data_IF_425487420895
#
_entry.id   IF_425487420895
#
_cell.length_a   1.000
_cell.length_b   1.000
_cell.length_c   1.000
_cell.angle_alpha   90.00
_cell.angle_beta   90.00
_cell.angle_gamma   90.00
#
_symmetry.space_group_name_H-M   'P 1'
#
loop_
_entity.id
_entity.type
_entity.pdbx_description
1 polymer ?
#
# COMPACT_ATOMS: atom_id res chain seq x y z
N UNK A 1 27.92 -78.04 15.75
CA UNK A 1 27.77 -77.74 14.24
C UNK A 1 26.67 -75.93 14.21
N UNK A 2 26.75 -75.11 13.50
CA UNK A 2 26.80 -73.21 13.68
C UNK A 2 25.51 -73.17 13.60
N UNK A 3 24.80 -72.93 14.49
CA UNK A 3 23.37 -71.90 14.23
C UNK A 3 24.18 -71.03 14.03
N UNK A 4 25.13 -69.75 14.16
CA UNK A 4 25.34 -68.38 13.79
C UNK A 4 25.34 -68.25 12.31
N UNK A 5 26.71 -69.17 11.15
CA UNK A 5 26.38 -68.79 10.58
C UNK A 5 25.50 -69.04 8.89
N UNK A 6 24.32 -69.98 9.83
CA UNK A 6 22.71 -69.69 9.02
C UNK A 6 21.96 -68.92 8.72
N UNK A 7 22.20 -67.84 10.29
CA UNK A 7 21.92 -67.02 10.64
C UNK A 7 22.07 -65.28 9.34
N UNK A 8 23.59 -65.44 9.41
CA UNK A 8 24.26 -64.76 8.54
C UNK A 8 24.21 -64.49 7.19
N UNK A 9 24.22 -66.21 6.92
CA UNK A 9 23.99 -66.50 5.53
C UNK A 9 22.23 -65.71 4.85
N UNK A 10 21.32 -65.96 5.55
CA UNK A 10 20.12 -65.86 5.53
C UNK A 10 20.01 -64.06 5.20
N UNK A 11 20.86 -63.55 6.50
CA UNK A 11 20.74 -62.19 6.71
C UNK A 11 21.11 -61.22 5.18
N UNK A 12 22.38 -61.81 4.65
CA UNK A 12 23.13 -61.66 3.67
C UNK A 12 21.90 -61.81 1.71
N UNK A 13 21.36 -62.98 2.18
CA UNK A 13 20.73 -63.27 0.93
C UNK A 13 19.24 -62.46 1.02
N UNK A 14 18.86 -61.71 1.97
CA UNK A 14 17.67 -61.13 2.27
C UNK A 14 18.21 -59.34 1.87
N UNK A 15 19.62 -59.17 2.09
CA UNK A 15 19.82 -57.76 1.79
C UNK A 15 20.17 -57.71 0.17
N UNK A 16 20.81 -58.82 -0.81
CA UNK A 16 20.75 -58.62 -1.70
C UNK A 16 20.02 -59.35 -2.79
N UNK A 17 18.81 -59.73 -2.17
CA UNK A 17 17.11 -59.64 -2.58
C UNK A 17 16.18 -58.61 -2.96
N UNK A 18 16.12 -57.57 -2.43
CA UNK A 18 15.66 -56.58 -2.21
C UNK A 18 15.91 -55.52 -3.24
N UNK A 19 14.43 -55.52 -4.47
CA UNK A 19 14.35 -55.29 -5.43
C UNK A 19 14.92 -53.20 -4.86
N UNK A 20 15.92 -53.02 -5.86
CA UNK A 20 15.91 -52.03 -5.86
C UNK A 20 14.77 -51.12 -6.24
N UNK A 21 13.91 -50.22 -4.87
CA UNK A 21 12.94 -49.94 -5.34
C UNK A 21 13.45 -48.89 -6.19
N UNK A 22 13.33 -48.71 -7.66
CA UNK A 22 13.73 -47.74 -8.53
C UNK A 22 13.17 -46.12 -7.67
N UNK A 23 13.66 -45.40 -7.20
CA UNK A 23 13.10 -44.25 -6.25
C UNK A 23 12.67 -43.56 -7.13
N UNK A 24 11.29 -43.16 -7.60
CA UNK A 24 10.15 -42.90 -8.26
C UNK A 24 10.95 -41.73 -8.28
N UNK A 25 11.40 -40.93 -9.30
CA UNK A 25 12.52 -39.69 -9.16
C UNK A 25 11.21 -38.88 -9.13
N UNK A 26 11.11 -37.90 -8.06
CA UNK A 26 9.97 -37.17 -7.72
C UNK A 26 9.71 -36.35 -8.85
N UNK A 27 8.86 -36.37 -9.58
CA UNK A 27 8.82 -35.56 -11.15
C UNK A 27 8.49 -34.06 -10.03
N UNK A 28 9.49 -33.09 -10.91
CA UNK A 28 8.51 -31.30 -10.75
C UNK A 28 7.07 -31.59 -10.83
N UNK A 29 6.65 -32.13 -11.26
CA UNK A 29 4.65 -32.09 -11.24
C UNK A 29 4.35 -32.92 -9.80
N UNK A 30 5.10 -33.61 -9.02
CA UNK A 30 4.79 -34.19 -7.58
C UNK A 30 5.26 -33.16 -6.73
N UNK A 31 6.45 -32.29 -7.03
CA UNK A 31 6.41 -31.70 -6.35
C UNK A 31 5.46 -30.60 -5.68
N UNK A 32 5.28 -29.99 -7.06
CA UNK A 32 4.44 -28.75 -7.16
C UNK A 32 2.81 -29.30 -6.67
N UNK A 33 2.81 -30.83 -6.51
CA UNK A 33 1.20 -30.75 -6.47
C UNK A 33 1.29 -30.77 -4.92
N UNK A 34 2.70 -31.40 -4.29
CA UNK A 34 2.34 -31.51 -3.12
C UNK A 34 2.38 -30.31 -2.01
N UNK A 35 2.92 -29.13 -2.90
CA UNK A 35 3.23 -27.71 -1.94
C UNK A 35 1.82 -27.18 -2.13
N UNK A 36 0.48 -27.38 -3.69
CA UNK A 36 -0.42 -27.60 -3.72
C UNK A 36 -1.36 -27.84 -2.37
N UNK A 37 -1.23 -28.96 -2.12
CA UNK A 37 -2.26 -30.01 -0.98
C UNK A 37 -1.32 -28.75 0.02
N UNK A 38 -0.46 -28.65 0.64
CA UNK A 38 0.27 -27.90 1.63
C UNK A 38 -0.52 -26.55 1.52
N UNK A 39 -0.50 -26.25 0.68
CA UNK A 39 -1.13 -25.03 0.52
C UNK A 39 -2.79 -25.01 1.05
N UNK A 40 -3.64 -25.75 0.74
CA UNK A 40 -5.08 -26.02 0.53
C UNK A 40 -5.08 -26.40 2.32
N UNK A 41 -4.38 -27.20 2.86
CA UNK A 41 -4.66 -27.65 4.38
C UNK A 41 -4.12 -26.18 5.16
N UNK A 42 -3.13 -25.30 4.48
CA UNK A 42 -3.38 -24.88 5.57
C UNK A 42 -4.09 -23.28 5.57
N UNK A 43 -4.54 -23.17 4.11
CA UNK A 43 -6.42 -22.89 3.65
C UNK A 43 -7.48 -23.56 4.91
N UNK A 44 -7.18 -24.56 5.07
CA UNK A 44 -8.79 -25.05 5.64
C UNK A 44 -8.27 -25.14 7.48
N UNK A 45 -6.88 -25.08 7.25
CA UNK A 45 -6.62 -24.34 9.06
C UNK A 45 -6.73 -23.04 9.22
N UNK A 46 -7.09 -22.59 8.55
CA UNK A 46 -7.26 -20.69 8.51
C UNK A 46 -6.18 -19.90 8.65
N UNK A 47 -4.95 -21.33 8.08
CA UNK A 47 -3.41 -20.01 8.03
C UNK A 47 -3.11 -19.40 6.49
N UNK A 48 -3.86 -18.32 6.34
CA UNK A 48 -4.28 -17.73 4.86
C UNK A 48 -2.77 -16.93 4.45
N UNK A 49 -1.93 -16.52 5.40
CA UNK A 49 -0.80 -15.96 4.84
C UNK A 49 0.35 -16.68 4.68
N UNK A 50 0.13 -17.95 5.24
CA UNK A 50 1.13 -19.15 5.46
C UNK A 50 0.52 -19.92 4.13
N UNK A 51 -0.54 -20.05 3.76
CA UNK A 51 -0.90 -20.76 2.54
C UNK A 51 -0.73 -19.87 1.11
N UNK A 52 -0.74 -18.27 1.11
CA UNK A 52 -0.56 -17.39 0.35
C UNK A 52 0.94 -17.82 0.20
N UNK A 53 1.99 -17.45 0.69
CA UNK A 53 3.14 -17.88 0.74
C UNK A 53 3.56 -19.04 -0.24
N UNK A 54 3.35 -19.88 0.58
CA UNK A 54 3.28 -21.37 -0.51
C UNK A 54 2.75 -21.14 -1.99
N UNK A 55 1.62 -20.67 -1.90
CA UNK A 55 0.91 -20.69 -3.20
C UNK A 55 1.92 -19.53 -4.04
N UNK A 56 2.20 -18.52 -3.79
CA UNK A 56 2.97 -17.71 -4.23
C UNK A 56 4.58 -18.48 -4.77
N UNK A 57 5.55 -18.98 -3.81
CA UNK A 57 6.44 -19.76 -4.28
C UNK A 57 5.85 -20.67 -4.86
N UNK A 58 4.89 -21.48 -4.83
CA UNK A 58 4.44 -22.52 -6.30
C UNK A 58 4.93 -22.05 -7.78
N UNK A 59 3.88 -21.06 -7.60
CA UNK A 59 3.63 -19.88 -9.08
C UNK A 59 4.94 -19.76 -9.34
N UNK A 60 5.80 -19.16 -8.37
CA UNK A 60 7.73 -18.80 -9.08
C UNK A 60 8.21 -19.19 -9.45
N UNK A 61 8.22 -20.88 -8.92
CA UNK A 61 9.06 -22.18 -9.40
C UNK A 61 8.32 -23.36 -10.38
N UNK A 62 6.90 -23.02 -10.61
CA UNK A 62 6.04 -24.00 -11.20
C UNK A 62 5.04 -23.60 -11.89
N UNK A 63 5.21 -22.15 -12.14
CA UNK A 63 3.81 -21.62 -13.13
C UNK A 63 2.81 -22.62 -14.37
N UNK A 64 4.12 -23.68 -14.77
CA UNK A 64 3.94 -24.46 -16.31
C UNK A 64 3.41 -25.53 -15.41
N UNK A 65 3.61 -25.33 -14.58
CA UNK A 65 2.44 -26.72 -14.14
C UNK A 65 1.00 -27.28 -13.52
N UNK A 66 0.37 -28.08 -14.11
CA UNK A 66 -1.45 -28.56 -13.78
C UNK A 66 -1.28 -27.46 -12.15
N UNK A 67 -0.32 -28.03 -11.00
CA UNK A 67 -1.06 -27.13 -10.05
C UNK A 67 0.21 -25.25 -9.48
N UNK A 68 0.39 -25.30 -10.67
CA UNK A 68 0.55 -23.85 -10.93
C UNK A 68 -0.71 -23.32 -11.48
N UNK A 69 -1.20 -23.69 -11.86
CA UNK A 69 -2.20 -23.03 -12.99
C UNK A 69 -3.29 -23.24 -12.04
N UNK A 70 -3.26 -24.26 -11.34
CA UNK A 70 -4.60 -24.07 -9.90
C UNK A 70 -4.55 -23.10 -8.98
N UNK A 71 -2.99 -22.92 -8.43
CA UNK A 71 -2.87 -21.95 -7.63
C UNK A 71 -2.90 -20.65 -8.11
N UNK A 72 -2.75 -20.38 -9.68
CA UNK A 72 -2.78 -19.16 -10.16
C UNK A 72 -3.97 -18.91 -10.14
N UNK A 73 -4.95 -20.03 -10.12
CA UNK A 73 -6.57 -19.92 -10.18
C UNK A 73 -6.99 -19.92 -8.77
N UNK A 74 -6.55 -20.55 -7.83
CA UNK A 74 -6.79 -20.05 -6.31
C UNK A 74 -6.69 -18.46 -5.72
N UNK A 75 -5.27 -18.06 -6.66
CA UNK A 75 -4.60 -16.42 -5.95
C UNK A 75 -5.81 -15.90 -6.91
N UNK A 76 -6.46 -16.03 -7.78
CA UNK A 76 -7.21 -15.43 -8.79
C UNK A 76 -8.40 -14.92 -8.10
N UNK A 77 -8.76 -16.09 -7.95
CA UNK A 77 -10.71 -16.41 -6.98
C UNK A 77 -10.52 -16.21 -5.24
N UNK A 78 -9.43 -15.88 -4.99
CA UNK A 78 -9.18 -15.50 -3.33
C UNK A 78 -9.49 -13.88 -3.57
N UNK A 79 -10.22 -13.39 -2.63
CA UNK A 79 -10.33 -11.73 -2.88
C UNK A 79 -8.78 -11.41 -2.58
N UNK A 80 -8.21 -10.30 -3.03
CA UNK A 80 -7.03 -9.37 -2.99
C UNK A 80 -6.56 -9.62 -1.92
N UNK A 81 -5.35 -9.87 -0.94
CA UNK A 81 -5.19 -10.57 0.29
C UNK A 81 -5.76 -9.63 0.90
N UNK A 82 -6.97 -10.04 1.60
CA UNK A 82 -7.81 -8.63 2.43
C UNK A 82 -6.77 -8.20 3.47
N UNK A 83 -6.89 -6.64 2.99
CA UNK A 83 -6.02 -5.39 3.38
C UNK A 83 -6.39 -5.80 4.89
N UNK A 84 -5.89 -6.91 5.77
CA UNK A 84 -6.36 -7.29 7.07
C UNK A 84 -6.07 -6.09 8.20
N UNK A 85 -5.46 -4.93 7.77
CA UNK A 85 -4.71 -3.50 8.40
C UNK A 85 -5.99 -2.90 8.58
N UNK A 86 -7.39 -2.76 7.21
CA UNK A 86 -8.16 -2.10 8.06
C UNK A 86 -9.05 -1.97 9.45
N UNK A 87 -8.96 -3.02 9.96
CA UNK A 87 -9.26 -3.36 11.71
C UNK A 87 -8.60 -2.46 12.54
N UNK A 88 -7.17 -3.07 11.85
CA UNK A 88 -5.77 -2.61 13.39
C UNK A 88 -5.60 -0.99 12.92
N UNK A 89 -5.64 -0.77 11.57
CA UNK A 89 -5.47 0.80 11.24
C UNK A 89 -6.81 1.25 12.42
N UNK A 90 -7.77 1.24 11.96
CA UNK A 90 -8.80 2.04 12.21
C UNK A 90 -9.03 1.56 13.80
N UNK A 91 -8.38 0.64 14.77
CA UNK A 91 -8.31 0.43 15.89
C UNK A 91 -7.43 1.72 16.75
N UNK A 92 -6.23 1.58 16.46
CA UNK A 92 -5.16 2.17 16.33
C UNK A 92 -5.41 4.02 16.33
N UNK A 93 -5.71 4.33 15.03
CA UNK A 93 -6.53 5.87 14.64
C UNK A 93 -7.57 6.12 15.89
N UNK A 94 -8.38 5.10 16.02
CA UNK A 94 -9.50 5.47 17.16
C UNK A 94 -9.39 5.85 18.63
N UNK A 95 -8.17 4.67 18.68
CA UNK A 95 -7.39 5.27 20.18
C UNK A 95 -7.18 6.40 20.43
N UNK A 96 -6.26 6.70 19.04
CA UNK A 96 -5.37 8.22 19.40
C UNK A 96 -6.09 9.45 19.80
N UNK A 97 -7.24 9.16 18.60
CA UNK A 97 -8.59 9.87 17.93
C UNK A 97 -9.40 10.08 19.33
N UNK A 98 -9.52 8.98 19.88
CA UNK A 98 -10.54 9.32 21.37
C UNK A 98 -9.69 9.66 22.52
N UNK A 99 -8.22 9.81 22.59
CA UNK A 99 -7.44 9.93 23.87
C UNK A 99 -7.57 11.63 23.16
N UNK A 100 -7.58 12.24 21.98
CA UNK A 100 -7.47 13.37 21.65
C UNK A 100 -8.66 14.44 21.95
N UNK A 101 -9.87 13.71 22.21
CA UNK A 101 -11.26 14.20 22.27
C UNK A 101 -11.04 14.17 23.80
N UNK A 102 -10.58 13.25 24.45
CA UNK A 102 -10.49 13.28 26.22
C UNK A 102 -9.65 14.70 26.53
N UNK A 103 -9.26 15.17 25.84
CA UNK A 103 -8.56 16.47 25.93
C UNK A 103 -9.55 17.76 25.49
N UNK A 104 -9.73 17.37 24.43
CA UNK A 104 -10.77 18.60 23.15
C UNK A 104 -12.41 18.47 24.08
N UNK A 105 -13.11 17.74 23.99
CA UNK A 105 -14.09 17.78 24.86
C UNK A 105 -14.25 18.66 26.08
N UNK A 106 -13.58 18.44 27.02
CA UNK A 106 -13.00 19.46 28.43
C UNK A 106 -12.51 20.63 27.82
N UNK A 107 -11.79 20.96 27.05
CA UNK A 107 -11.76 22.28 26.68
C UNK A 107 -12.77 22.94 26.10
N UNK A 108 -13.21 22.37 24.78
CA UNK A 108 -14.60 22.59 24.40
C UNK A 108 -15.55 23.13 25.50
N UNK A 109 -15.65 22.25 26.45
CA UNK A 109 -16.87 22.42 27.58
C UNK A 109 -16.09 23.82 28.25
N UNK A 110 -15.27 24.36 28.38
CA UNK A 110 -14.33 25.50 29.29
C UNK A 110 -14.07 24.57 30.76
N UNK A 111 -13.58 23.57 30.88
CA UNK A 111 -12.77 22.93 31.85
C UNK A 111 -11.89 23.81 32.36
N UNK A 112 -11.69 24.70 33.42
CA UNK A 112 -10.56 25.53 33.90
C UNK A 112 -9.88 24.51 34.84
N UNK A 113 -9.88 23.62 35.48
CA UNK A 113 -9.10 22.35 35.93
C UNK A 113 -8.51 21.43 35.30
N UNK A 114 -8.01 20.95 35.68
CA UNK A 114 -6.74 19.27 35.00
C UNK A 114 -7.79 18.19 35.45
N UNK A 115 -8.80 18.22 36.54
CA UNK A 115 -9.67 17.06 36.38
C UNK A 115 -10.17 16.83 35.32
N UNK A 116 -11.27 17.02 34.62
CA UNK A 116 -11.69 16.56 33.61
C UNK A 116 -10.83 16.36 32.69
N UNK A 117 -9.57 17.03 32.05
CA UNK A 117 -8.44 16.54 31.37
C UNK A 117 -8.15 15.14 31.29
N UNK A 118 -7.73 14.79 32.94
CA UNK A 118 -7.49 13.36 33.38
C UNK A 118 -8.13 12.63 33.52
N UNK A 119 -9.60 13.01 33.74
CA UNK A 119 -10.82 12.07 33.72
C UNK A 119 -10.69 11.30 31.80
N UNK A 120 -10.77 12.51 31.28
CA UNK A 120 -10.84 12.56 29.55
C UNK A 120 -9.87 11.34 28.85
N UNK A 121 -8.81 12.07 29.68
CA UNK A 121 -7.81 11.18 28.88
C UNK A 121 -7.39 9.74 29.54
N UNK A 122 -8.25 9.11 30.51
CA UNK A 122 -8.79 8.11 31.18
C UNK A 122 -9.39 7.40 30.24
N UNK A 123 -10.20 7.76 29.89
CA UNK A 123 -11.09 7.06 29.91
C UNK A 123 -11.49 7.13 27.61
N UNK A 124 -10.86 8.03 26.94
CA UNK A 124 -11.14 8.66 25.94
C UNK A 124 -10.19 7.65 25.02
N UNK A 125 -8.95 7.30 24.75
CA UNK A 125 -8.44 6.29 24.44
C UNK A 125 -8.85 4.71 24.85
N UNK A 126 -9.52 4.58 26.26
CA UNK A 126 -9.96 3.00 25.86
C UNK A 126 -11.53 3.14 25.09
N UNK A 127 -12.08 3.97 25.32
CA UNK A 127 -13.50 4.16 24.62
C UNK A 127 -13.25 4.32 23.63
N UNK A 128 -12.64 4.71 22.64
CA UNK A 128 -12.00 5.02 21.00
C UNK A 128 -11.64 3.45 20.44
N UNK A 129 -10.61 2.75 21.63
CA UNK A 129 -10.38 1.73 21.11
C UNK A 129 -11.89 0.44 21.05
N UNK A 130 -12.75 0.38 22.25
CA UNK A 130 -13.43 -0.52 22.57
C UNK A 130 -14.71 -0.10 21.13
N UNK A 131 -15.20 0.87 20.60
CA UNK A 131 -15.83 1.63 20.16
C UNK A 131 -15.82 1.18 18.70
N UNK A 132 -14.36 1.66 18.36
CA UNK A 132 -13.54 1.28 17.10
C UNK A 132 -13.86 -0.18 16.48
N UNK A 133 -13.37 -1.52 17.74
CA UNK A 133 -13.80 -2.45 17.55
C UNK A 133 -15.18 -3.62 17.73
N UNK A 134 -16.10 -2.57 18.41
CA UNK A 134 -17.14 -3.16 18.40
C UNK A 134 -17.67 -2.46 16.21
N UNK A 135 -17.66 -1.30 16.14
CA UNK A 135 -17.67 -1.40 14.39
C UNK A 135 -17.00 -2.08 13.67
N UNK A 136 -15.53 -2.32 14.13
CA UNK A 136 -15.24 -2.87 12.73
C UNK A 136 -15.39 -4.70 12.97
N UNK A 137 -16.02 -5.31 13.94
CA UNK A 137 -16.68 -6.47 13.96
C UNK A 137 -18.08 -6.34 13.46
N UNK A 138 -18.26 -5.26 13.24
CA UNK A 138 -20.12 -5.39 12.76
C UNK A 138 -19.72 -4.69 11.15
N UNK A 139 -18.98 -4.30 10.78
CA UNK A 139 -18.87 -3.68 8.94
C UNK A 139 -17.95 -4.34 8.75
N UNK A 140 -16.85 -4.88 9.31
CA UNK A 140 -15.56 -5.40 8.77
C UNK A 140 -15.08 -4.77 7.61
N UNK A 141 -14.69 -3.51 7.87
CA UNK A 141 -14.34 -2.31 6.75
C UNK A 141 -12.71 -2.74 5.85
N UNK A 142 -12.66 -2.31 4.48
CA UNK A 142 -11.79 -2.62 3.60
C UNK A 142 -10.68 -1.62 4.23
N UNK A 143 -9.32 -1.53 3.69
CA UNK A 143 -8.48 -0.71 4.05
C UNK A 143 -8.07 0.90 3.81
N UNK A 144 -9.23 0.85 2.62
CA UNK A 144 -9.96 1.88 1.66
C UNK A 144 -10.99 2.52 2.62
N UNK A 145 -11.75 1.46 2.94
CA UNK A 145 -12.71 2.37 4.04
C UNK A 145 -12.32 2.58 5.24
N UNK A 146 -11.52 1.70 5.79
CA UNK A 146 -11.07 2.57 7.20
C UNK A 146 -10.32 3.77 6.44
N UNK A 147 -9.55 4.39 5.75
CA UNK A 147 -8.30 5.18 4.75
C UNK A 147 -9.47 6.22 4.71
N UNK A 148 -10.48 6.05 4.33
CA UNK A 148 -11.79 7.23 3.91
C UNK A 148 -12.36 7.48 5.65
N UNK A 149 -12.81 7.09 6.34
CA UNK A 149 -12.87 7.18 7.64
C UNK A 149 -12.02 7.79 8.33
N UNK A 150 -10.87 7.57 8.60
CA UNK A 150 -9.81 8.43 9.16
C UNK A 150 -9.39 9.63 8.64
N UNK A 151 -9.38 9.83 7.02
CA UNK A 151 -9.23 10.61 6.41
C UNK A 151 -9.92 12.26 6.61
N UNK A 152 -11.67 11.34 7.02
CA UNK A 152 -12.52 12.60 6.38
C UNK A 152 -12.73 13.20 8.20
N UNK A 153 -12.21 12.33 9.07
CA UNK A 153 -12.27 12.94 10.49
C UNK A 153 -11.05 13.88 10.66
N UNK A 154 -9.72 13.65 9.61
CA UNK A 154 -8.63 14.66 10.29
C UNK A 154 -8.73 15.77 9.10
N UNK A 155 -9.25 15.64 8.01
CA UNK A 155 -9.95 16.53 7.43
C UNK A 155 -10.89 17.56 7.69
N UNK A 156 -11.92 16.97 8.20
CA UNK A 156 -13.12 17.77 9.30
C UNK A 156 -12.41 18.42 10.09
N UNK A 157 -11.74 18.09 10.85
CA UNK A 157 -11.11 18.75 11.69
C UNK A 157 -10.23 20.10 11.67
N UNK A 158 -9.38 19.78 10.41
CA UNK A 158 -8.76 20.67 9.50
C UNK A 158 -9.71 21.94 9.14
N UNK A 159 -10.68 21.37 8.63
CA UNK A 159 -11.25 22.68 8.07
C UNK A 159 -12.25 23.41 9.22
N UNK A 160 -12.81 22.35 9.78
CA UNK A 160 -13.58 22.66 11.20
C UNK A 160 -12.81 24.02 11.63
N UNK A 161 -11.18 23.92 11.97
CA UNK A 161 -10.60 24.98 12.27
C UNK A 161 -10.38 26.37 11.58
N UNK A 162 -9.99 25.47 10.57
CA UNK A 162 -9.59 26.27 8.99
C UNK A 162 -10.46 27.56 9.23
N UNK A 163 -12.29 27.10 8.53
CA UNK A 163 -12.75 27.80 8.43
C UNK A 163 -13.01 29.18 9.28
N UNK A 164 -12.96 28.19 10.97
CA UNK A 164 -13.48 29.46 11.90
C UNK A 164 -12.12 30.42 12.52
N UNK A 165 -10.77 30.51 11.81
CA UNK A 165 -9.84 31.17 11.77
C UNK A 165 -9.66 32.32 10.89
N UNK A 166 -10.23 31.57 9.50
CA UNK A 166 -10.53 32.63 8.55
C UNK A 166 -12.23 32.79 8.25
N UNK A 167 -12.69 33.13 9.25
CA UNK A 167 -13.63 33.99 9.03
C UNK A 167 -14.00 34.94 10.52
N UNK A 168 -13.57 34.70 11.70
CA UNK A 168 -13.83 35.28 13.06
C UNK A 168 -11.78 35.69 13.43
N UNK A 169 -12.37 37.02 13.44
CA UNK A 169 -10.92 37.55 14.00
C UNK A 169 -10.91 37.50 15.45
N UNK A 170 -12.44 37.72 16.48
CA UNK A 170 -12.01 37.52 17.68
C UNK A 170 -12.36 35.58 18.07
N UNK A 171 -11.50 35.16 18.47
CA UNK A 171 -11.57 33.64 18.92
C UNK A 171 -11.59 33.50 19.94
N UNK A 172 -12.73 33.10 20.78
CA UNK A 172 -12.67 32.59 22.31
C UNK A 172 -12.05 31.47 22.38
N UNK A 173 -11.36 31.19 23.69
CA UNK A 173 -10.65 30.22 24.18
C UNK A 173 -10.87 29.06 23.73
N UNK A 174 -12.76 28.21 24.23
CA UNK A 174 -12.90 27.05 23.54
C UNK A 174 -13.60 27.17 22.28
N UNK A 175 -13.54 28.12 21.53
CA UNK A 175 -14.13 28.20 19.90
C UNK A 175 -12.86 27.18 19.35
N UNK A 176 -11.73 27.11 19.04
CA UNK A 176 -11.23 26.37 18.44
C UNK A 176 -11.43 25.27 18.40
N UNK A 177 -11.05 24.51 19.83
CA UNK A 177 -11.70 23.27 20.13
C UNK A 177 -13.09 22.71 19.59
N UNK A 178 -13.88 23.99 19.73
CA UNK A 178 -15.35 23.55 19.25
C UNK A 178 -15.43 22.99 18.10
N UNK A 179 -14.68 24.15 17.19
CA UNK A 179 -14.37 23.79 15.62
C UNK A 179 -13.95 22.55 15.25
N UNK A 180 -12.86 22.35 15.62
CA UNK A 180 -11.65 20.99 15.70
C UNK A 180 -12.71 19.94 16.01
N UNK A 181 -13.66 19.69 17.00
CA UNK A 181 -14.68 18.75 17.36
C UNK A 181 -15.41 18.56 16.60
N UNK A 182 -16.59 19.24 16.28
CA UNK A 182 -17.62 19.14 15.09
C UNK A 182 -17.00 18.86 13.65
N UNK A 183 -15.91 19.62 13.93
CA UNK A 183 -15.47 19.22 12.06
C UNK A 183 -14.77 17.73 11.89
N UNK A 184 -14.13 17.59 13.15
CA UNK A 184 -13.74 16.04 13.00
C UNK A 184 -14.78 15.34 13.08
N UNK A 185 -16.14 15.29 13.78
CA UNK A 185 -16.73 14.07 13.97
C UNK A 185 -17.86 14.19 12.70
N UNK A 186 -18.02 15.58 12.68
CA UNK A 186 -19.06 15.67 10.87
C UNK A 186 -18.06 15.30 9.57
N UNK A 187 -16.60 14.84 9.28
CA UNK A 187 -15.55 14.73 8.60
C UNK A 187 -16.24 13.33 9.18
N UNK A 188 -15.74 12.46 10.30
CA UNK A 188 -15.50 10.75 10.79
C UNK A 188 -16.92 10.50 9.89
N UNK A 189 -18.30 11.03 10.30
CA UNK A 189 -19.78 10.74 9.30
C UNK A 189 -19.58 10.67 7.85
N UNK A 190 -18.80 11.90 7.53
CA UNK A 190 -18.77 11.74 6.16
C UNK A 190 -18.26 10.97 5.66
N UNK A 191 -17.26 10.44 5.97
CA UNK A 191 -16.26 9.79 5.51
C UNK A 191 -16.49 8.36 5.84
N UNK A 192 -17.74 7.74 6.96
CA UNK A 192 -17.93 6.71 6.73
C UNK A 192 -19.30 6.27 5.94
N UNK A 193 -20.02 7.31 5.45
CA UNK A 193 -20.83 7.37 4.21
C UNK A 193 -20.26 7.37 2.68
N UNK A 194 -19.10 7.82 2.89
CA UNK A 194 -18.35 7.61 1.74
C UNK A 194 -17.87 6.11 1.32
N UNK A 195 -17.28 5.32 2.80
CA UNK A 195 -16.94 4.17 2.65
C UNK A 195 -17.75 3.32 2.51
N UNK A 196 -18.87 3.83 2.95
CA UNK A 196 -20.33 2.42 3.10
C UNK A 196 -20.97 2.82 1.88
N UNK A 197 -20.71 4.30 0.58
CA UNK A 197 -21.27 4.53 -0.37
C UNK A 197 -20.93 3.46 -1.86
N UNK A 198 -19.69 4.00 -1.66
CA UNK A 198 -18.08 3.82 -2.98
C UNK A 198 -17.49 2.95 -2.88
N UNK A 199 -17.61 2.34 -1.76
CA UNK A 199 -16.67 1.31 -1.37
C UNK A 199 -14.69 1.19 -1.67
N UNK A 200 -14.54 2.52 -1.43
CA UNK A 200 -13.08 2.90 -2.41
C UNK A 200 -12.32 1.96 -2.22
N UNK A 201 -11.38 1.77 -2.60
CA UNK A 201 -10.08 0.95 -2.65
C UNK A 201 -8.87 2.07 -1.77
N UNK A 202 -7.82 1.02 -0.98
CA UNK A 202 -7.00 1.85 -0.35
C UNK A 202 -5.98 2.94 -1.31
N UNK A 203 -6.15 2.43 -3.05
CA UNK A 203 -5.25 3.42 -3.67
C UNK A 203 -6.01 4.69 -4.12
N UNK A 204 -7.22 4.39 -4.09
CA UNK A 204 -8.11 5.64 -4.30
C UNK A 204 -8.18 6.67 -3.17
N UNK A 205 -8.52 6.20 -2.47
CA UNK A 205 -7.96 6.66 -0.48
C UNK A 205 -7.15 7.77 -0.48
N UNK A 206 -6.28 7.15 -0.46
CA UNK A 206 -4.86 7.46 -0.91
C UNK A 206 -4.35 8.36 -1.84
N UNK A 207 -4.80 8.50 -3.25
CA UNK A 207 -4.86 9.53 -4.20
C UNK A 207 -5.86 10.19 -3.82
N UNK A 208 -6.94 10.64 -3.43
CA UNK A 208 -7.80 11.79 -2.31
C UNK A 208 -7.10 12.36 -1.40
N UNK A 209 -6.68 11.66 -0.51
CA UNK A 209 -6.02 12.70 0.48
C UNK A 209 -4.98 12.92 0.40
N UNK A 210 -4.23 12.98 -0.63
CA UNK A 210 -2.74 13.52 -1.10
C UNK A 210 -3.14 14.28 -1.81
N UNK A 211 -4.28 14.18 -2.79
CA UNK A 211 -4.38 15.64 -3.62
C UNK A 211 -5.25 16.60 -3.24
N UNK A 212 -5.67 16.31 -1.65
CA UNK A 212 -6.15 17.51 -0.72
C UNK A 212 -5.04 18.06 0.04
N UNK A 213 -3.81 17.14 0.53
CA UNK A 213 -2.52 17.55 0.81
C UNK A 213 -2.01 18.49 0.16
N UNK A 214 -1.48 17.81 -1.20
CA UNK A 214 -1.07 18.98 -2.04
C UNK A 214 -1.85 20.16 -2.92
N UNK A 215 -3.13 19.93 -2.70
CA UNK A 215 -4.23 21.26 -3.04
C UNK A 215 -3.60 22.02 -1.87
N UNK A 216 -4.00 21.94 -0.36
CA UNK A 216 -3.74 22.67 0.40
C UNK A 216 -1.96 23.52 0.46
N UNK A 217 -1.21 22.53 -0.12
CA UNK A 217 0.66 23.17 0.11
C UNK A 217 0.49 24.21 -1.45
N UNK A 218 0.23 23.69 -2.83
CA UNK A 218 -0.49 24.69 -3.83
C UNK A 218 -1.46 25.69 -3.52
N UNK A 219 -2.50 25.66 -2.71
CA UNK A 219 -2.86 26.95 -1.46
C UNK A 219 -1.69 27.59 -1.10
N UNK A 220 -1.08 27.31 -0.29
CA UNK A 220 -0.87 27.88 0.49
C UNK A 220 0.48 28.73 -0.24
N UNK A 221 0.93 28.62 -1.39
CA UNK A 221 2.32 29.29 -2.82
C UNK A 221 1.46 30.06 -3.14
N UNK A 222 -0.10 30.01 -3.55
CA UNK A 222 -0.81 30.67 -4.63
C UNK A 222 -1.14 32.16 -3.30
N UNK A 223 -1.38 31.79 -1.94
CA UNK A 223 -1.70 32.91 -0.85
C UNK A 223 -0.31 33.61 -0.88
N UNK A 224 0.59 33.12 -0.46
CA UNK A 224 1.97 34.09 -0.81
C UNK A 224 2.36 34.71 -2.26
N UNK A 225 1.89 34.13 -2.91
CA UNK A 225 2.03 34.40 -4.85
C UNK A 225 0.69 36.02 -5.19
N UNK A 226 -0.22 36.10 -4.13
CA UNK A 226 -0.85 36.78 -4.29
C UNK A 226 -1.33 37.89 -3.33
N UNK A 227 -0.14 37.67 -2.44
CA UNK A 227 0.00 38.84 -1.03
C UNK A 227 -1.40 38.82 -0.12
N UNK A 228 -2.08 37.42 -0.05
CA UNK A 228 -3.02 37.21 0.78
C UNK A 228 -2.29 37.14 2.14
N UNK A 229 -3.23 38.16 3.01
CA UNK A 229 -2.40 38.42 3.85
C UNK A 229 -3.87 37.73 5.26
N UNK A 230 -3.85 37.18 6.76
CA UNK A 230 -4.43 36.71 7.33
C UNK A 230 -5.87 36.02 6.81
N UNK A 231 -6.65 35.91 7.19
CA UNK A 231 -7.84 35.58 7.28
C UNK A 231 -8.19 35.14 5.63
N UNK A 232 -7.49 35.82 4.59
CA UNK A 232 -7.46 35.65 3.47
C UNK A 232 -6.72 34.61 2.59
N UNK A 233 -5.54 34.43 3.34
CA UNK A 233 -4.43 33.31 3.15
C UNK A 233 -4.57 31.81 3.72
N UNK A 234 -5.43 32.15 4.66
CA UNK A 234 -6.10 30.95 5.54
C UNK A 234 -7.51 30.19 4.46
N UNK A 235 -7.92 30.88 4.38
CA UNK A 235 -9.44 30.91 3.10
C UNK A 235 -8.59 30.49 2.10
N UNK A 236 -7.80 30.88 1.12
CA UNK A 236 -7.15 30.69 0.11
C UNK A 236 -6.81 28.92 0.18
N UNK A 237 -5.88 28.77 1.31
CA UNK A 237 -5.33 27.29 1.71
C UNK A 237 -6.24 26.34 1.55
N UNK A 238 -7.25 26.63 2.82
CA UNK A 238 -8.78 25.77 2.54
C UNK A 238 -8.95 25.23 1.39
N UNK A 239 -9.71 26.29 0.55
CA UNK A 239 -9.84 26.21 -0.39
C UNK A 239 -9.29 25.57 -1.57
N UNK A 240 -8.28 25.95 -1.76
CA UNK A 240 -7.41 24.86 -2.40
C UNK A 240 -7.32 23.50 -1.97
N UNK A 241 -7.44 23.34 -0.88
CA UNK A 241 -7.20 22.09 -0.30
C UNK A 241 -8.42 21.02 -0.92
N UNK A 242 -9.83 21.57 -0.92
CA UNK A 242 -10.73 21.27 -1.12
C UNK A 242 -11.02 21.10 -2.60
N UNK A 243 -10.83 22.16 -3.30
CA UNK A 243 -10.37 21.68 -4.97
C UNK A 243 -9.46 20.32 -4.97
N UNK A 244 -8.57 20.21 -4.59
CA UNK A 244 -7.42 19.37 -4.63
C UNK A 244 -8.19 17.64 -4.19
N UNK A 245 -9.40 17.81 -3.03
CA UNK A 245 -9.54 17.07 -2.86
C UNK A 245 -10.80 16.35 -3.80
N UNK A 246 -11.68 17.32 -4.18
CA UNK A 246 -12.97 17.21 -5.52
C UNK A 246 -12.21 16.87 -6.61
N UNK A 247 -10.93 17.67 -6.80
CA UNK A 247 -10.14 16.81 -8.22
C UNK A 247 -10.01 15.13 -7.70
N UNK A 248 -9.41 15.26 -7.08
CA UNK A 248 -8.52 13.89 -6.30
C UNK A 248 -9.86 12.61 -6.65
N UNK A 249 -11.56 13.37 -5.73
CA UNK A 249 -12.70 12.10 -6.04
C UNK A 249 -12.99 11.84 -7.46
N UNK A 250 -12.85 13.06 -7.91
CA UNK A 250 -13.41 12.67 -9.80
C UNK A 250 -12.08 11.98 -10.55
N UNK A 251 -11.04 12.49 -9.98
CA UNK A 251 -9.70 11.87 -10.98
C UNK A 251 -9.14 10.70 -10.86
N UNK A 252 -9.64 10.22 -9.29
CA UNK A 252 -8.68 8.85 -8.87
C UNK A 252 -9.01 7.86 -9.79
N UNK A 253 -7.62 7.23 -10.40
CA UNK A 253 -7.95 5.88 -11.30
C UNK A 253 -8.03 4.81 -10.60
N UNK A 254 -8.95 3.91 -11.00
CA UNK A 254 -10.23 2.60 -10.39
C UNK A 254 -9.12 1.84 -9.94
N UNK A 255 -7.73 1.28 -10.75
CA UNK A 255 -6.69 0.23 -10.27
C UNK A 255 -5.51 1.02 -9.79
N UNK A 256 -5.65 2.17 -9.34
CA UNK A 256 -4.57 2.90 -8.24
C UNK A 256 -3.47 2.10 -7.58
N UNK A 257 -2.70 1.34 -7.19
CA UNK A 257 -2.29 1.29 -5.49
C UNK A 257 -1.92 2.35 -4.80
N UNK A 258 -2.28 1.77 -3.38
CA UNK A 258 -1.82 3.01 -2.03
C UNK A 258 -0.06 3.05 -2.16
N UNK A 259 0.07 2.08 -2.79
CA UNK A 259 2.03 2.22 -2.55
C UNK A 259 2.26 2.91 -3.82
N UNK A 260 1.52 3.19 -5.03
CA UNK A 260 2.27 4.19 -6.25
C UNK A 260 1.88 5.39 -5.47
N UNK A 261 0.60 5.81 -5.07
CA UNK A 261 0.55 7.04 -4.87
C UNK A 261 1.22 7.46 -3.93
N UNK A 262 1.59 6.65 -2.79
CA UNK A 262 2.73 7.57 -1.72
C UNK A 262 4.25 7.27 -2.12
N UNK A 263 4.72 6.63 -3.50
CA UNK A 263 5.66 6.85 -4.01
C UNK A 263 5.66 7.87 -4.46
N UNK A 264 4.64 8.38 -5.59
CA UNK A 264 4.65 9.44 -6.30
C UNK A 264 4.50 11.22 -5.34
N UNK A 265 4.20 10.88 -4.32
CA UNK A 265 4.12 11.74 -3.45
C UNK A 265 5.33 12.28 -2.88
N UNK A 266 5.88 10.95 -2.60
CA UNK A 266 7.43 11.12 -2.23
C UNK A 266 8.46 11.65 -2.83
N UNK A 267 8.01 11.28 -3.66
CA UNK A 267 9.15 11.77 -5.20
C UNK A 267 8.54 13.39 -5.38
N UNK A 268 7.43 14.12 -5.60
CA UNK A 268 7.10 15.20 -5.21
C UNK A 268 7.15 15.83 -4.14
N UNK A 269 7.86 15.51 -2.78
CA UNK A 269 8.59 16.05 -1.97
C UNK A 269 9.58 16.06 -1.77
N UNK A 270 10.38 14.83 -2.58
CA UNK A 270 12.41 15.16 -3.26
C UNK A 270 12.27 15.92 -3.79
N UNK A 271 11.16 16.81 -5.05
CA UNK A 271 11.15 17.75 -5.68
C UNK A 271 10.77 18.91 -5.31
N UNK A 272 10.46 19.43 -3.83
CA UNK A 272 10.09 20.26 -3.14
C UNK A 272 11.50 20.73 -2.77
N UNK A 273 11.85 19.34 -1.54
CA UNK A 273 13.08 19.58 -1.50
C UNK A 273 14.61 20.14 -2.25
N UNK A 274 14.47 19.70 -2.95
CA UNK A 274 15.30 20.21 -4.22
C UNK A 274 15.13 21.80 -4.75
N UNK A 275 13.73 21.89 -4.27
CA UNK A 275 13.73 23.10 -4.98
C UNK A 275 14.16 24.28 -3.81
N UNK A 276 13.84 24.21 -2.71
CA UNK A 276 14.43 24.84 -1.56
C UNK A 276 16.27 24.30 -1.65
N UNK A 277 16.99 23.38 -1.92
CA UNK A 277 18.50 23.29 -1.94
C UNK A 277 19.10 24.38 -3.36
N UNK A 278 17.64 24.72 -4.23
CA UNK A 278 17.91 25.59 -5.15
C UNK A 278 18.40 26.81 -5.01
N UNK A 279 16.76 27.24 -4.15
CA UNK A 279 16.38 28.49 -3.84
C UNK A 279 18.03 29.14 -2.74
N UNK A 280 18.21 28.00 -1.99
CA UNK A 280 19.79 28.23 -1.02
C UNK A 280 20.91 28.56 -1.51
N UNK A 281 20.80 27.87 -3.06
CA UNK A 281 22.17 28.49 -3.72
C UNK A 281 22.15 29.51 -4.82
N UNK A 282 20.66 30.21 -4.90
CA UNK A 282 20.76 31.15 -5.61
C UNK A 282 20.22 32.40 -4.75
N UNK A 283 19.71 31.97 -4.20
CA UNK A 283 19.26 32.98 -3.03
C UNK A 283 18.40 34.77 -3.27
N UNK A 284 17.17 34.29 -4.27
CA UNK A 284 16.50 35.61 -4.75
C UNK A 284 16.10 36.12 -3.65
N UNK A 285 16.23 37.60 -4.47
CA UNK A 285 15.89 38.77 -3.74
C UNK A 285 14.46 38.84 -3.08
N UNK A 286 13.90 38.09 -3.91
CA UNK A 286 12.10 38.33 -3.59
C UNK A 286 11.30 37.29 -2.82
N UNK A 287 11.11 37.65 -1.76
CA UNK A 287 10.60 35.91 -0.96
C UNK A 287 9.06 35.23 -1.31
N UNK A 288 8.54 35.38 -2.73
CA UNK A 288 7.17 34.84 -3.42
C UNK A 288 8.01 33.98 -4.40
N UNK A 289 9.75 34.41 -4.36
CA UNK A 289 10.53 33.00 -5.31
C UNK A 289 11.23 31.66 -4.42
N UNK A 290 10.95 32.11 -3.43
CA UNK A 290 11.25 30.80 -2.30
C UNK A 290 10.51 29.90 -2.36
N UNK A 291 9.21 30.39 -2.59
CA UNK A 291 8.36 28.95 -1.99
C UNK A 291 7.63 28.80 -3.92
N UNK A 292 7.65 29.42 -4.78
CA UNK A 292 7.69 29.42 -6.29
C UNK A 292 8.74 28.17 -6.83
N UNK A 293 9.92 27.92 -6.48
CA UNK A 293 11.13 27.50 -7.08
C UNK A 293 10.28 26.34 -6.22
N UNK A 294 10.22 25.63 -5.07
CA UNK A 294 9.78 24.55 -4.39
C UNK A 294 8.38 24.17 -4.81
N UNK A 295 7.52 24.86 -5.17
CA UNK A 295 6.20 24.39 -5.68
C UNK A 295 6.55 23.94 -7.09
N UNK A 296 6.81 24.80 -7.95
CA UNK A 296 7.29 24.31 -9.45
C UNK A 296 8.39 22.81 -9.37
N UNK A 297 9.45 22.48 -8.65
CA UNK A 297 9.82 21.53 -8.67
C UNK A 297 9.69 20.34 -8.09
N UNK A 298 8.39 20.00 -7.18
CA UNK A 298 7.28 19.48 -6.56
C UNK A 298 6.17 18.65 -7.65
N UNK A 299 5.47 20.17 -8.36
CA UNK A 299 4.73 19.59 -9.68
C UNK A 299 5.55 18.91 -10.30
N UNK A 300 6.88 19.15 -11.34
CA UNK A 300 7.87 17.81 -11.97
C UNK A 300 8.09 16.91 -11.29
N UNK A 301 8.37 16.75 -9.55
CA UNK A 301 8.33 15.35 -9.11
C UNK A 301 7.30 14.38 -8.96
N UNK A 302 6.27 15.17 -8.89
CA UNK A 302 4.79 14.19 -8.74
C UNK A 302 4.38 14.09 -10.32
N UNK A 303 4.69 14.85 -11.35
CA UNK A 303 4.17 14.49 -13.35
C UNK A 303 5.26 13.11 -13.08
N UNK A 304 6.79 13.43 -13.17
CA UNK A 304 8.12 12.43 -13.15
C UNK A 304 7.47 11.01 -12.13
N UNK A 305 7.11 11.30 -10.96
CA UNK A 305 6.51 9.98 -10.16
C UNK A 305 5.92 9.06 -10.57
N UNK A 306 4.52 9.72 -11.09
CA UNK A 306 3.51 9.28 -11.66
C UNK A 306 3.78 8.37 -12.67
N UNK A 307 4.83 9.01 -13.87
CA UNK A 307 5.01 7.77 -14.68
C UNK A 307 5.61 6.93 -14.95
N UNK A 308 6.90 7.09 -13.89
CA UNK A 308 8.36 5.95 -13.18
C UNK A 308 7.18 5.00 -12.70
N UNK A 309 5.96 5.13 -11.79
CA UNK A 309 5.39 4.30 -11.31
C UNK A 309 4.61 3.22 -11.09
N UNK A 310 4.24 3.63 -13.19
CA UNK A 310 3.25 2.87 -13.61
C UNK A 310 3.01 1.28 -13.48
N UNK A 311 4.63 1.39 -13.76
CA UNK A 311 4.03 -0.25 -13.52
C UNK A 311 4.28 -1.20 -12.70
N UNK A 312 4.18 -0.20 -11.05
CA UNK A 312 3.73 -0.71 -10.26
C UNK A 312 2.50 -1.38 -10.14
N UNK A 313 1.30 -0.79 -10.54
CA UNK A 313 0.00 -1.09 -10.58
C UNK A 313 -0.14 -2.79 -11.86
N UNK A 314 0.91 -2.79 -12.76
CA UNK A 314 1.08 -3.83 -14.03
C UNK A 314 1.54 -4.80 -13.43
N UNK A 315 2.30 -4.81 -12.23
CA UNK A 315 3.05 -6.08 -11.53
C UNK A 315 2.07 -6.57 -10.32
N UNK A 316 1.16 -5.90 -10.37
CA UNK A 316 -0.19 -6.77 -9.15
C UNK A 316 -1.57 -7.45 -9.68
N UNK A 317 -1.30 -7.43 -11.42
CA UNK A 317 -1.66 -8.41 -12.26
C UNK A 317 -1.07 -9.66 -11.82
N UNK A 318 -2.41 -10.65 -11.98
CA UNK A 318 -1.97 -11.78 -11.63
C UNK A 318 -1.38 -12.79 -13.08
N UNK A 319 0.14 -13.49 -12.61
CA UNK A 319 1.39 -13.92 -13.00
C UNK A 319 0.69 -15.20 -14.16
N UNK A 320 -0.79 -15.21 -14.61
CA UNK A 320 -1.19 -15.89 -15.31
C UNK A 320 -2.06 -14.89 -16.37
N UNK A 321 -2.52 -14.38 -16.51
CA UNK A 321 -3.31 -13.21 -17.80
C UNK A 321 -2.16 -13.48 -18.80
N UNK A 322 -2.83 -13.67 -19.68
CA UNK A 322 -2.29 -14.04 -21.47
C UNK A 322 -1.73 -12.68 -21.57
N UNK A 323 -0.51 -12.59 -21.39
CA UNK A 323 0.17 -11.17 -21.50
C UNK A 323 1.28 -10.77 -20.28
N UNK A 324 0.81 -11.57 -19.73
CA UNK A 324 1.73 -10.98 -18.05
C UNK A 324 3.27 -11.37 -18.39
N UNK A 325 3.43 -12.09 -19.03
CA UNK A 325 4.85 -13.15 -19.31
C UNK A 325 5.99 -12.84 -19.44
N UNK A 326 5.91 -11.17 -19.26
CA UNK A 326 7.29 -10.58 -19.59
C UNK A 326 7.26 -8.98 -18.73
N UNK A 327 6.97 -8.66 -17.69
CA UNK A 327 7.40 -7.39 -17.21
C UNK A 327 8.63 -6.92 -17.02
N UNK A 328 9.43 -8.15 -17.27
CA UNK A 328 11.10 -7.76 -16.99
C UNK A 328 11.51 -7.43 -17.74
N UNK A 329 11.92 -7.28 -18.91
CA UNK A 329 12.67 -6.82 -19.43
C UNK A 329 13.28 -4.87 -19.58
N UNK A 330 14.46 -5.02 -20.09
CA UNK A 330 15.15 -3.54 -19.45
C UNK A 330 14.64 -2.65 -20.91
N UNK A 331 14.21 -3.10 -21.81
CA UNK A 331 14.00 -2.62 -22.84
C UNK A 331 12.34 -2.92 -23.57
N UNK A 332 11.33 -2.77 -24.00
CA UNK A 332 9.97 -3.22 -24.19
C UNK A 332 9.37 -2.28 -25.28
N UNK A 333 9.64 -2.82 -26.77
CA UNK A 333 8.75 -2.33 -27.55
C UNK A 333 7.42 -3.34 -27.46
N UNK A 334 6.66 -2.36 -27.49
CA UNK A 334 5.00 -2.45 -27.52
C UNK A 334 4.08 -1.91 -28.59
N UNK A 335 3.73 -2.01 -29.31
CA UNK A 335 2.86 -1.03 -30.72
C UNK A 335 3.47 0.11 -30.88
N UNK A 336 5.01 -0.37 -31.29
CA UNK A 336 5.98 0.83 -31.44
C UNK A 336 6.19 1.79 -31.04
N UNK A 337 5.79 1.69 -29.85
CA UNK A 337 6.48 2.67 -28.42
C UNK A 337 7.69 1.71 -27.61
N UNK A 338 8.72 2.36 -27.40
CA UNK A 338 9.96 1.90 -26.27
C UNK A 338 9.76 2.16 -24.97
N UNK A 339 9.71 1.59 -24.30
CA UNK A 339 9.22 1.68 -22.80
C UNK A 339 10.87 1.32 -22.01
N UNK A 340 11.41 1.50 -20.91
CA UNK A 340 12.39 1.48 -20.16
C UNK A 340 11.71 0.62 -18.77
N UNK A 341 12.49 -0.10 -18.27
CA UNK A 341 11.81 -1.52 -17.29
C UNK A 341 12.56 -1.41 -16.65
N UNK A 342 12.97 -1.93 -15.63
CA UNK A 342 13.94 -2.64 -14.58
C UNK A 342 13.60 -3.87 -14.93
N UNK A 343 14.90 -4.59 -15.22
CA UNK A 343 14.76 -6.19 -15.50
C UNK A 343 14.89 -6.55 -14.63
N UNK A 344 14.05 -7.69 -14.54
CA UNK A 344 13.88 -8.73 -13.55
C UNK A 344 14.67 -9.94 -14.12
N UNK A 345 15.78 -9.83 -12.77
CA UNK A 345 16.68 -10.91 -13.02
C UNK A 345 16.44 -12.54 -12.45
N UNK A 346 15.93 -13.29 -13.88
CA UNK A 346 15.49 -14.50 -13.68
C UNK A 346 16.74 -15.64 -13.06
N UNK A 347 16.39 -16.82 -12.48
CA UNK A 347 17.13 -18.05 -12.45
C UNK A 347 16.53 -18.78 -13.65
N UNK A 348 17.89 -19.01 -14.53
CA UNK A 348 17.55 -20.18 -15.54
C UNK A 348 19.08 -21.39 -15.67
N UNK A 349 19.01 -22.20 -16.64
CA UNK A 349 19.87 -23.21 -16.62
C UNK A 349 19.86 -22.65 -18.20
N UNK A 350 21.63 -22.50 -18.02
CA UNK A 350 22.48 -22.37 -19.36
C UNK A 350 22.85 -23.13 -19.86
N UNK A 351 22.77 -23.77 -20.84
CA UNK A 351 23.47 -25.13 -21.24
C UNK A 351 24.73 -24.81 -21.40
N UNK A 352 25.93 -25.24 -21.07
CA UNK A 352 27.08 -25.19 -21.18
C UNK A 352 28.20 -26.12 -21.89
N UNK A 353 27.82 -27.03 -22.05
CA UNK A 353 28.14 -28.23 -22.73
C UNK A 353 27.55 -29.02 -23.38
N UNK A 354 28.05 -29.59 -24.71
CA UNK A 354 27.23 -30.79 -24.69
C UNK A 354 28.14 -32.13 -24.65
N UNK A 355 27.48 -33.21 -23.50
CA UNK A 355 28.32 -34.24 -23.20
C UNK A 355 28.37 -35.20 -24.11
N UNK A 356 29.04 -36.47 -23.98
CA UNK A 356 28.98 -37.12 -25.03
C UNK A 356 27.47 -38.50 -25.00
N UNK A 357 26.64 -37.84 -23.64
CA UNK A 357 25.51 -39.08 -23.53
C UNK A 357 24.49 -37.43 -23.45
N UNK A 358 24.50 -36.57 -22.67
CA UNK A 358 23.54 -35.38 -22.28
C UNK A 358 24.23 -34.05 -22.24
N UNK A 359 23.62 -33.00 -22.75
CA UNK A 359 23.58 -31.60 -22.55
C UNK A 359 23.80 -31.52 -20.52
N UNK A 360 25.20 -30.79 -21.13
CA UNK A 360 25.52 -30.16 -19.05
C UNK A 360 24.67 -28.57 -19.00
N UNK A 361 23.97 -28.28 -18.35
CA UNK A 361 23.40 -27.18 -17.61
C UNK A 361 23.87 -26.89 -16.35
N UNK A 362 24.15 -25.50 -16.43
CA UNK A 362 24.41 -24.63 -14.84
C UNK A 362 23.41 -23.63 -14.92
N UNK A 363 23.82 -23.81 -13.40
CA UNK A 363 22.34 -22.45 -12.90
C UNK A 363 23.39 -21.25 -13.27
N UNK A 364 22.10 -20.16 -13.91
CA UNK A 364 22.93 -18.53 -14.37
C UNK A 364 21.66 -17.88 -13.96
N UNK A 365 21.90 -16.35 -14.31
CA UNK A 365 20.41 -15.54 -14.36
C UNK A 365 20.72 -15.13 -15.51
N UNK A 366 19.64 -14.95 -15.99
CA UNK A 366 19.05 -14.86 -17.53
C UNK A 366 18.41 -13.24 -17.07
N UNK A 367 19.09 -11.79 -17.62
CA UNK A 367 18.44 -10.74 -17.81
C UNK A 367 17.92 -10.09 -19.03
N UNK A 368 16.65 -10.34 -18.82
CA UNK A 368 15.71 -9.97 -20.29
C UNK A 368 16.19 -8.42 -20.78
N UNK A 369 17.05 -8.67 -22.05
CA UNK A 369 17.17 -6.93 -22.20
C UNK A 369 16.51 -6.10 -23.23
N UNK A 370 15.88 -6.98 -23.79
CA UNK A 370 14.90 -6.47 -24.90
C UNK A 370 13.53 -7.32 -24.86
N UNK A 371 12.01 -6.84 -25.14
CA UNK A 371 11.32 -7.60 -25.68
C UNK A 371 10.56 -7.09 -26.56
N UNK A 372 10.32 -7.40 -27.53
CA UNK A 372 9.59 -6.87 -28.38
C UNK A 372 8.16 -7.62 -29.44
N UNK A 373 6.81 -6.49 -28.73
CA UNK A 373 5.22 -7.39 -29.23
C UNK A 373 4.78 -6.37 -30.25
N UNK A 374 4.83 -7.13 -31.94
CA UNK A 374 4.77 -6.78 -32.89
C UNK A 374 2.83 -6.85 -33.25
#
# INVERSE_FOLDING_TARGET
>A
MSRPLAALALALALAAGAPRALAAQATRADSAAMLLDAARRLEAQGQRAASQAVLTQLLERWADTPAGMEAARMIAQRPAPTEGSGRFRLLAWSTIYGAWLGIAVPAMAGAESSTPYGVGLLLGGPAGLVLANAYARAVRPTAGQTDAIIFGSQWGSWQGLGWLLATTSDVGDRTPFTALVLGGVGGLVAGHVVASSLHPTAGQTSFVSHAADWGTWYGIVAAVLTDAEDDAALGTILVAGDVGLLAGALGAPRDVSAGRVWLTSAIGIAGAAAGFGIDLLVKPDEDKIILLIPALTSAVGLVYGWHVTDDLDLRRRPAGAPGSAGAGALLRLENGRVRLGAPDVLPTLVKVAQGPRRPIYRPALAVPLLRATF
#
